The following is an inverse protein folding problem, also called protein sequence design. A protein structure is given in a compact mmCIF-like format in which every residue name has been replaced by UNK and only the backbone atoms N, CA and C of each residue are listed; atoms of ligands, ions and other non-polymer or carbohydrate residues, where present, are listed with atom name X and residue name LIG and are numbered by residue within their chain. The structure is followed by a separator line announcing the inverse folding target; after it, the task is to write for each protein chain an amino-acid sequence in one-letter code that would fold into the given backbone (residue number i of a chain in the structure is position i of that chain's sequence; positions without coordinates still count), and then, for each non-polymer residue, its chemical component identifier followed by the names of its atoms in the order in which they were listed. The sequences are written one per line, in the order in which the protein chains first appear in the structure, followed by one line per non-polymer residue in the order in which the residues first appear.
data_IF_089250172196
#
_entry.id   IF_089250172196
#
_cell.length_a   1.000
_cell.length_b   1.000
_cell.length_c   1.000
_cell.angle_alpha   90.00
_cell.angle_beta   90.00
_cell.angle_gamma   90.00
#
_symmetry.space_group_name_H-M   'P 1'
#
loop_
_entity.id
_entity.type
_entity.pdbx_description
1 polymer ?
#
# COMPACT_ATOMS: atom_id res chain seq x y z
N UNK A 1 -2.31 18.31 42.83
CA UNK A 1 -1.69 17.32 42.34
C UNK A 1 -3.29 17.13 41.78
N UNK A 2 -3.14 17.57 40.18
CA UNK A 2 -4.45 16.51 39.14
C UNK A 2 -6.00 17.35 39.66
N UNK A 3 -5.61 18.40 39.52
CA UNK A 3 -7.20 19.26 38.94
C UNK A 3 -7.77 19.52 38.01
N UNK A 4 -9.01 19.56 37.58
CA UNK A 4 -9.90 19.44 36.57
C UNK A 4 -10.18 19.27 35.25
N UNK A 5 -10.81 17.91 34.78
CA UNK A 5 -11.65 18.42 33.77
C UNK A 5 -13.28 17.92 34.33
N UNK A 6 -14.47 18.56 33.68
CA UNK A 6 -15.32 17.92 33.93
C UNK A 6 -16.02 19.33 34.41
N UNK A 7 -16.43 20.38 33.60
CA UNK A 7 -17.68 21.39 33.65
C UNK A 7 -17.03 22.21 32.68
N UNK A 8 -17.76 21.58 31.60
CA UNK A 8 -18.16 23.46 30.64
C UNK A 8 -18.58 22.52 29.20
N UNK A 9 -20.12 21.85 28.87
CA UNK A 9 -20.50 21.44 28.19
C UNK A 9 -21.71 22.91 27.87
N UNK A 10 -20.65 23.82 27.48
CA UNK A 10 -21.47 25.04 26.84
C UNK A 10 -21.34 25.24 25.35
N UNK A 11 -22.69 25.27 24.92
CA UNK A 11 -23.25 25.57 23.60
C UNK A 11 -22.19 26.72 22.96
N UNK A 12 -21.69 25.80 21.89
CA UNK A 12 -20.80 26.44 20.65
C UNK A 12 -21.87 25.98 19.47
N UNK A 13 -22.88 27.15 19.15
CA UNK A 13 -24.19 27.07 17.87
C UNK A 13 -22.46 27.23 16.87
N UNK A 14 -22.62 26.31 16.15
CA UNK A 14 -21.68 27.12 14.84
C UNK A 14 -22.35 28.26 14.21
N UNK A 15 -21.54 29.04 13.95
CA UNK A 15 -22.00 30.65 12.63
C UNK A 15 -21.69 29.99 11.87
N UNK A 16 -22.32 29.84 10.81
CA UNK A 16 -21.96 29.07 9.79
C UNK A 16 -21.05 30.25 8.70
N UNK A 17 -19.59 30.16 8.52
CA UNK A 17 -18.85 31.18 8.22
C UNK A 17 -19.54 30.84 6.32
N UNK A 18 -20.20 31.88 6.47
CA UNK A 18 -20.91 32.27 4.63
C UNK A 18 -19.81 32.26 3.63
N UNK A 19 -18.84 31.23 3.36
CA UNK A 19 -17.62 31.62 2.54
C UNK A 19 -18.38 32.08 0.87
N UNK A 20 -18.18 33.29 0.77
CA UNK A 20 -18.56 33.75 -0.70
C UNK A 20 -17.45 33.49 -1.70
N UNK A 21 -17.65 31.81 -2.13
CA UNK A 21 -16.98 31.11 -2.85
C UNK A 21 -17.35 30.23 -3.22
N UNK A 22 -18.40 30.26 -4.26
CA UNK A 22 -19.09 29.46 -5.38
C UNK A 22 -17.81 28.28 -5.39
N UNK A 23 -17.47 27.81 -5.19
CA UNK A 23 -16.42 26.62 -5.31
C UNK A 23 -17.10 25.48 -5.43
N UNK A 24 -18.17 25.30 -6.55
CA UNK A 24 -19.37 24.65 -6.67
C UNK A 24 -18.11 22.80 -7.14
N UNK A 25 -18.13 22.26 -5.58
CA UNK A 25 -17.29 21.08 -6.30
C UNK A 25 -17.82 19.93 -7.32
N UNK A 26 -17.23 20.06 -8.18
CA UNK A 26 -18.08 19.44 -9.33
C UNK A 26 -17.99 17.72 -9.27
N UNK A 27 -19.23 17.24 -9.16
CA UNK A 27 -19.12 15.93 -8.97
C UNK A 27 -18.81 15.52 -10.10
N UNK A 28 -17.59 15.17 -10.54
CA UNK A 28 -16.95 14.17 -11.31
C UNK A 28 -17.57 12.65 -11.64
N UNK A 29 -18.02 12.30 -12.41
CA UNK A 29 -18.76 11.03 -12.44
C UNK A 29 -17.27 9.81 -11.89
N UNK A 30 -17.35 9.48 -11.05
CA UNK A 30 -15.90 8.16 -10.55
C UNK A 30 -17.43 6.95 -11.00
N UNK A 31 -16.84 6.23 -11.98
CA UNK A 31 -17.16 4.70 -12.11
C UNK A 31 -16.65 3.98 -10.42
N UNK A 32 -17.24 4.18 -9.65
CA UNK A 32 -17.41 3.23 -8.81
C UNK A 32 -17.58 2.02 -8.59
N UNK A 33 -16.84 1.12 -8.77
CA UNK A 33 -16.49 -0.40 -8.70
C UNK A 33 -17.21 -0.37 -7.28
N UNK A 34 -18.42 -0.99 -6.98
CA UNK A 34 -18.51 -0.87 -5.54
C UNK A 34 -18.06 -2.26 -4.85
N UNK A 35 -17.11 -1.87 -3.78
CA UNK A 35 -16.15 -2.92 -3.36
C UNK A 35 -17.44 -4.04 -3.08
N UNK A 36 -17.19 -5.05 -3.32
CA UNK A 36 -18.28 -6.28 -2.51
C UNK A 36 -18.66 -5.97 -1.28
N UNK A 37 -20.51 -5.57 -1.10
CA UNK A 37 -20.34 -5.25 0.50
C UNK A 37 -21.48 -6.40 0.91
N UNK A 38 -21.04 -6.56 2.12
CA UNK A 38 -21.94 -8.16 2.83
C UNK A 38 -21.34 -9.03 1.95
N UNK A 39 -22.27 -9.71 1.12
CA UNK A 39 -22.44 -11.47 0.79
C UNK A 39 -21.93 -11.37 -0.13
N UNK A 40 -21.43 -10.80 -1.31
CA UNK A 40 -21.13 -10.73 -2.90
C UNK A 40 -19.63 -11.00 -2.49
N UNK A 41 -19.34 -12.02 -3.87
CA UNK A 41 -17.94 -12.54 -3.90
C UNK A 41 -16.85 -11.84 -4.08
N UNK A 42 -15.90 -12.40 -3.28
CA UNK A 42 -14.84 -10.98 -2.94
C UNK A 42 -15.32 -9.69 -1.83
N UNK A 43 -16.06 -9.89 -1.32
CA UNK A 43 -16.49 -8.66 0.25
C UNK A 43 -15.48 -8.46 0.91
N UNK A 44 -15.34 -7.30 1.61
CA UNK A 44 -14.48 -7.35 2.65
C UNK A 44 -16.08 -7.69 3.81
N UNK A 45 -15.32 -8.36 4.97
CA UNK A 45 -16.28 -8.32 5.90
C UNK A 45 -17.42 -6.92 6.36
N UNK A 46 -18.14 -6.67 7.09
CA UNK A 46 -18.65 -5.55 7.85
C UNK A 46 -17.75 -5.30 8.78
N UNK A 47 -17.70 -3.92 9.36
CA UNK A 47 -17.10 -3.77 10.64
C UNK A 47 -17.88 -3.94 11.51
N UNK A 48 -17.77 -4.78 12.32
CA UNK A 48 -17.75 -5.90 13.87
C UNK A 48 -18.04 -5.20 14.88
N UNK A 49 -17.24 -4.30 15.06
CA UNK A 49 -17.18 -3.43 16.44
C UNK A 49 -17.08 -1.42 15.85
N UNK A 50 -17.75 -0.92 16.59
CA UNK A 50 -17.46 0.73 16.45
C UNK A 50 -16.36 1.04 16.90
N UNK A 51 -15.97 2.23 16.27
CA UNK A 51 -14.64 2.97 16.41
C UNK A 51 -14.68 3.83 17.81
N UNK A 52 -15.85 4.31 17.86
CA UNK A 52 -16.28 5.43 18.71
C UNK A 52 -16.85 5.47 19.92
N UNK A 53 -17.44 4.38 20.61
CA UNK A 53 -18.83 3.92 21.59
C UNK A 53 -18.49 3.51 22.57
N UNK A 54 -17.38 2.30 22.17
CA UNK A 54 -16.77 1.20 23.05
C UNK A 54 -15.53 1.35 23.45
N UNK A 55 -15.74 1.71 24.81
CA UNK A 55 -14.01 1.63 25.70
C UNK A 55 -14.17 0.49 26.30
N UNK A 56 -13.48 -0.77 25.69
CA UNK A 56 -12.83 -1.60 26.46
C UNK A 56 -12.37 -1.90 27.73
N UNK A 57 -12.75 -2.46 28.48
CA UNK A 57 -12.25 -2.41 29.69
C UNK A 57 -11.16 -3.35 30.43
N UNK A 58 -9.84 -2.73 30.25
CA UNK A 58 -9.19 -3.57 30.36
C UNK A 58 -8.24 -3.67 32.22
N UNK A 59 -9.23 -3.69 32.99
CA UNK A 59 -8.46 -4.20 34.71
C UNK A 59 -8.89 -5.59 34.91
N UNK A 60 -7.97 -5.98 35.42
CA UNK A 60 -7.83 -7.21 36.39
C UNK A 60 -9.83 -7.92 35.83
N UNK A 61 -10.09 -9.08 35.66
CA UNK A 61 -11.32 -9.70 35.27
C UNK A 61 -12.01 -10.16 36.48
N UNK A 62 -12.82 -9.42 37.11
CA UNK A 62 -13.67 -9.39 38.43
C UNK A 62 -14.40 -9.92 38.46
N UNK A 63 -14.81 -11.40 37.65
CA UNK A 63 -15.99 -12.30 37.73
C UNK A 63 -15.35 -14.14 37.67
N UNK A 64 -15.92 -15.17 37.78
CA UNK A 64 -16.04 -16.30 37.42
C UNK A 64 -15.88 -16.63 35.44
N UNK A 65 -14.74 -17.01 35.48
CA UNK A 65 -14.71 -17.08 33.81
C UNK A 65 -15.91 -18.09 33.00
N UNK A 66 -16.49 -17.44 32.32
CA UNK A 66 -17.28 -18.25 31.50
C UNK A 66 -16.36 -19.24 31.02
N UNK A 67 -16.61 -20.20 30.15
CA UNK A 67 -16.15 -21.94 29.48
C UNK A 67 -16.65 -22.74 28.34
N UNK A 68 -17.12 -21.04 27.51
CA UNK A 68 -17.11 -21.49 25.93
C UNK A 68 -17.54 -20.85 24.89
N UNK A 69 -16.91 -21.23 24.05
CA UNK A 69 -17.10 -20.63 22.72
C UNK A 69 -18.04 -20.76 21.47
N UNK A 70 -18.17 -20.37 20.69
CA UNK A 70 -18.86 -19.82 19.72
C UNK A 70 -20.04 -21.24 19.07
N UNK A 71 -20.99 -20.58 19.12
CA UNK A 71 -22.29 -21.94 18.89
C UNK A 71 -22.69 -22.72 17.33
N UNK A 72 -22.82 -24.20 17.45
CA UNK A 72 -23.42 -25.12 16.19
C UNK A 72 -24.12 -26.35 16.74
N UNK A 73 -24.66 -26.69 15.20
CA UNK A 73 -25.81 -27.50 15.63
C UNK A 73 -25.61 -29.49 15.06
N UNK A 74 -26.29 -30.24 15.41
CA UNK A 74 -26.40 -31.71 15.80
C UNK A 74 -26.44 -32.63 14.82
N UNK A 75 -25.83 -32.49 13.49
CA UNK A 75 -25.59 -33.85 12.40
C UNK A 75 -25.07 -33.21 11.12
N UNK A 76 -24.13 -34.64 10.16
CA UNK A 76 -24.00 -34.49 8.87
C UNK A 76 -23.94 -35.24 7.55
N UNK A 77 -24.04 -35.51 6.35
CA UNK A 77 -24.29 -36.82 6.04
C UNK A 77 -23.48 -37.53 4.70
N UNK A 78 -22.67 -37.31 4.11
CA UNK A 78 -21.91 -37.48 2.93
C UNK A 78 -20.36 -37.31 2.20
N UNK A 79 -19.89 -37.89 1.81
CA UNK A 79 -18.43 -38.49 0.79
C UNK A 79 -18.00 -38.53 -0.16
N UNK A 80 -18.30 -37.39 -1.15
CA UNK A 80 -17.87 -36.91 -2.38
C UNK A 80 -17.47 -35.64 -2.71
N UNK A 81 -16.72 -34.63 -3.30
CA UNK A 81 -16.62 -33.10 -3.73
C UNK A 81 -16.75 -33.40 -5.48
N UNK A 82 -17.99 -33.00 -5.44
CA UNK A 82 -18.34 -31.97 -6.89
C UNK A 82 -17.94 -30.38 -6.10
N UNK A 83 -18.94 -29.48 -6.96
CA UNK A 83 -19.13 -28.01 -6.39
C UNK A 83 -19.28 -28.54 -5.17
N UNK A 84 -18.69 -28.49 -4.17
CA UNK A 84 -19.37 -28.27 -2.58
C UNK A 84 -18.66 -27.48 -1.80
N UNK A 85 -19.74 -27.17 -0.69
CA UNK A 85 -19.36 -26.14 0.82
C UNK A 85 -18.26 -26.56 1.31
N UNK A 86 -17.80 -25.50 2.24
CA UNK A 86 -16.94 -25.13 3.07
C UNK A 86 -16.95 -26.45 4.22
N UNK A 87 -16.16 -27.83 4.61
CA UNK A 87 -16.04 -28.90 5.38
C UNK A 87 -15.63 -28.71 6.34
N UNK A 88 -15.31 -27.25 7.19
CA UNK A 88 -15.67 -26.63 8.27
C UNK A 88 -17.24 -26.44 8.24
N UNK A 89 -18.04 -25.73 8.36
CA UNK A 89 -19.18 -25.27 8.37
C UNK A 89 -20.26 -25.90 9.49
N UNK A 90 -20.13 -27.52 9.65
CA UNK A 90 -20.68 -27.90 10.68
C UNK A 90 -20.02 -28.42 11.94
N UNK A 91 -18.69 -28.09 12.28
CA UNK A 91 -17.78 -28.38 13.60
C UNK A 91 -17.85 -27.18 14.66
N UNK A 92 -19.35 -27.65 15.44
CA UNK A 92 -18.91 -27.48 16.90
C UNK A 92 -19.29 -28.36 18.26
N UNK A 93 -18.00 -27.94 19.25
CA UNK A 93 -18.20 -28.56 20.10
C UNK A 93 -18.87 -27.97 21.33
N UNK A 94 -20.31 -28.36 21.88
CA UNK A 94 -20.83 -27.17 22.31
C UNK A 94 -20.72 -27.34 24.03
N UNK A 95 -20.04 -28.73 24.41
CA UNK A 95 -19.60 -28.92 25.55
C UNK A 95 -18.23 -28.45 26.26
N UNK A 96 -17.11 -27.79 25.50
CA UNK A 96 -16.00 -27.95 25.74
C UNK A 96 -15.61 -28.55 26.69
N UNK A 97 -15.50 -30.48 26.15
CA UNK A 97 -14.75 -31.37 26.19
C UNK A 97 -13.78 -32.05 25.69
N UNK A 98 -13.09 -31.95 25.89
CA UNK A 98 -11.92 -32.92 24.64
C UNK A 98 -12.54 -34.39 24.12
N UNK A 99 -13.41 -34.32 22.97
CA UNK A 99 -13.50 -35.41 22.43
C UNK A 99 -12.39 -36.90 21.60
N UNK A 100 -11.63 -36.29 21.02
CA UNK A 100 -10.10 -36.84 21.01
C UNK A 100 -8.95 -36.38 21.75
N UNK A 101 -8.11 -37.29 21.83
CA UNK A 101 -6.84 -37.15 23.05
C UNK A 101 -5.92 -36.07 22.26
N UNK A 102 -5.74 -35.39 23.52
CA UNK A 102 -4.47 -34.40 22.25
C UNK A 102 -3.35 -35.43 22.37
N UNK A 103 -1.96 -34.95 21.72
CA UNK A 103 -0.69 -35.69 21.34
C UNK A 103 0.41 -35.51 22.99
N UNK A 104 -0.23 -34.72 23.55
CA UNK A 104 0.69 -34.08 25.17
C UNK A 104 -0.30 -32.50 25.71
N UNK A 105 -0.44 -31.93 26.39
CA UNK A 105 -1.03 -30.91 27.13
C UNK A 105 -0.01 -30.06 26.81
N UNK A 106 -1.62 -28.90 26.36
CA UNK A 106 -1.74 -27.74 25.71
C UNK A 106 -0.44 -27.62 24.31
N UNK A 107 -0.89 -28.78 23.64
CA UNK A 107 0.51 -28.79 22.40
C UNK A 107 -0.87 -29.50 21.72
N UNK A 108 -0.85 -28.72 20.69
CA UNK A 108 -1.99 -28.47 19.08
C UNK A 108 -1.21 -29.94 18.60
N UNK A 109 -1.94 -30.66 18.17
CA UNK A 109 -1.65 -31.42 16.57
C UNK A 109 -1.50 -30.89 15.64
N UNK A 110 0.10 -30.67 16.00
CA UNK A 110 0.70 -29.85 14.46
C UNK A 110 1.16 -30.87 13.73
N UNK A 111 1.19 -30.54 12.45
CA UNK A 111 1.27 -31.69 11.15
C UNK A 111 -0.06 -32.42 10.74
N UNK A 112 -1.37 -31.84 11.09
CA UNK A 112 -2.40 -32.76 10.26
C UNK A 112 -2.30 -32.36 8.61
N UNK A 113 -1.95 -33.74 7.70
CA UNK A 113 -2.08 -33.41 6.67
C UNK A 113 -0.80 -34.10 5.95
N UNK A 114 0.39 -33.97 7.29
CA UNK A 114 1.79 -34.76 6.46
C UNK A 114 2.06 -36.01 6.73
N UNK A 115 2.16 -37.03 5.89
CA UNK A 115 2.02 -38.43 6.40
C UNK A 115 3.81 -38.86 6.83
N UNK A 116 3.94 -38.04 8.17
CA UNK A 116 5.01 -37.95 8.58
C UNK A 116 6.32 -37.62 8.14
N UNK A 117 5.92 -36.76 7.06
CA UNK A 117 6.92 -36.24 6.35
C UNK A 117 7.44 -34.91 6.93
N UNK A 118 8.90 -34.77 6.97
CA UNK A 118 8.53 -33.23 7.90
C UNK A 118 8.66 -32.09 6.50
N UNK A 119 7.84 -30.95 7.21
CA UNK A 119 7.09 -30.08 6.15
C UNK A 119 8.69 -29.55 5.95
N UNK A 120 8.65 -29.22 4.61
CA UNK A 120 9.80 -28.73 3.85
C UNK A 120 8.73 -27.42 3.48
N UNK A 121 9.52 -25.98 4.11
CA UNK A 121 9.20 -24.97 3.61
C UNK A 121 9.76 -23.98 2.50
N UNK A 122 9.66 -24.89 1.31
CA UNK A 122 9.92 -24.32 0.22
C UNK A 122 9.11 -23.96 -0.71
N UNK A 123 9.01 -22.59 -1.83
CA UNK A 123 8.56 -22.35 -2.42
C UNK A 123 7.87 -23.78 -3.43
N UNK A 124 6.73 -23.51 -3.64
CA UNK A 124 5.90 -24.67 -4.07
C UNK A 124 5.71 -24.98 -5.40
N UNK A 125 5.75 -23.89 -6.12
CA UNK A 125 5.10 -23.56 -7.42
C UNK A 125 6.79 -22.31 -8.12
N UNK A 126 6.70 -22.15 -9.58
CA UNK A 126 7.71 -21.30 -10.21
C UNK A 126 6.72 -20.33 -10.10
N UNK A 127 5.24 -19.76 -9.93
CA UNK A 127 5.07 -18.61 -9.92
C UNK A 127 5.33 -18.16 -8.06
N UNK A 128 5.31 -19.03 -7.30
CA UNK A 128 5.95 -18.63 -6.04
C UNK A 128 7.47 -18.25 -6.12
N UNK A 129 7.84 -19.31 -6.59
CA UNK A 129 9.57 -18.96 -6.35
C UNK A 129 9.51 -17.01 -7.13
N UNK A 130 9.09 -16.69 -8.32
CA UNK A 130 9.03 -15.75 -9.18
C UNK A 130 8.79 -14.45 -8.19
N UNK A 131 7.53 -14.77 -7.56
CA UNK A 131 7.14 -14.15 -6.57
C UNK A 131 8.21 -13.69 -5.43
N UNK A 132 8.66 -14.47 -4.86
CA UNK A 132 9.89 -14.75 -3.81
C UNK A 132 11.01 -14.11 -4.16
N UNK A 133 11.63 -14.50 -5.40
CA UNK A 133 12.33 -13.57 -5.92
C UNK A 133 12.70 -12.04 -6.80
N UNK A 134 11.06 -11.89 -6.89
CA UNK A 134 11.01 -10.25 -6.97
C UNK A 134 10.60 -9.83 -5.76
N UNK A 135 10.30 -10.14 -4.47
CA UNK A 135 10.52 -9.88 -2.74
C UNK A 135 12.04 -8.97 -3.11
N UNK A 136 12.86 -10.17 -3.51
CA UNK A 136 14.14 -10.60 -2.96
C UNK A 136 14.96 -8.92 -3.42
N UNK A 137 14.94 -9.00 -4.88
CA UNK A 137 15.06 -8.00 -5.54
C UNK A 137 14.31 -6.37 -5.27
N UNK A 138 13.47 -6.28 -4.38
CA UNK A 138 12.71 -5.46 -4.23
C UNK A 138 14.06 -4.78 -2.41
N UNK A 139 14.17 -6.11 -1.88
CA UNK A 139 14.80 -5.76 -0.42
C UNK A 139 16.46 -4.99 -0.83
N UNK A 140 16.66 -5.77 -2.04
CA UNK A 140 18.14 -5.03 -2.40
C UNK A 140 18.28 -3.84 -3.34
N UNK A 141 16.98 -3.24 -3.64
CA UNK A 141 17.33 -2.52 -4.14
C UNK A 141 16.76 -1.13 -2.63
N UNK A 142 16.41 -1.29 -1.95
CA UNK A 142 15.52 -0.85 -0.53
C UNK A 142 17.28 -0.61 -0.10
N UNK A 143 17.87 -1.95 0.66
CA UNK A 143 19.23 -2.01 1.21
C UNK A 143 20.20 -0.73 0.19
N UNK A 144 20.03 -1.33 -1.06
CA UNK A 144 21.03 0.09 -1.79
C UNK A 144 20.80 1.40 -1.54
N UNK A 145 19.36 1.99 -1.51
CA UNK A 145 18.83 2.86 -1.64
C UNK A 145 19.40 3.78 -0.38
N UNK A 146 19.16 2.96 0.57
CA UNK A 146 19.73 3.28 2.12
C UNK A 146 20.69 3.41 1.89
N UNK A 147 21.75 2.67 2.20
CA UNK A 147 23.14 3.07 2.12
C UNK A 147 23.88 4.02 0.63
N UNK A 148 23.63 4.35 -0.02
CA UNK A 148 23.40 5.23 -1.28
C UNK A 148 23.28 6.26 -0.12
N UNK A 149 21.98 6.95 0.11
CA UNK A 149 21.38 8.01 0.63
C UNK A 149 22.71 8.31 1.88
N UNK A 150 22.78 7.11 2.45
CA UNK A 150 23.73 7.63 3.60
C UNK A 150 25.44 7.50 3.35
N UNK A 151 25.59 7.52 2.31
CA UNK A 151 27.13 7.80 1.58
C UNK A 151 27.17 8.99 1.09
N UNK A 152 25.95 9.48 0.19
CA UNK A 152 25.76 10.84 -0.35
C UNK A 152 25.58 12.07 0.48
N UNK A 153 24.66 11.70 1.57
CA UNK A 153 24.07 12.42 2.48
C UNK A 153 25.03 12.56 3.56
N UNK A 154 25.58 13.76 4.64
CA UNK A 154 26.46 14.14 5.08
C UNK A 154 25.39 14.22 6.29
N UNK A 155 25.54 14.48 7.49
CA UNK A 155 25.16 14.60 8.90
C UNK A 155 24.16 15.93 8.82
N UNK A 156 25.39 17.27 7.86
CA UNK A 156 25.01 18.42 7.45
C UNK A 156 23.88 18.48 6.88
N UNK A 157 23.27 17.72 5.83
CA UNK A 157 22.54 17.56 4.75
C UNK A 157 21.23 17.31 5.24
N UNK A 158 21.30 16.33 6.16
CA UNK A 158 19.88 16.02 7.05
C UNK A 158 19.38 17.53 8.03
N UNK A 159 20.41 18.31 8.93
CA UNK A 159 20.13 18.86 9.54
C UNK A 159 19.82 20.46 8.78
N UNK A 160 20.42 20.30 7.41
CA UNK A 160 20.24 21.79 6.46
C UNK A 160 18.85 21.21 5.77
N UNK A 161 18.01 19.78 5.90
CA UNK A 161 16.77 19.74 5.21
C UNK A 161 15.41 19.50 6.51
N UNK A 162 16.73 20.47 8.00
CA UNK A 162 15.23 20.44 8.91
C UNK A 162 14.95 19.13 9.65
N UNK A 163 15.80 17.83 9.18
CA UNK A 163 15.99 16.66 9.92
C UNK A 163 16.62 16.77 11.07
N UNK A 164 17.26 15.63 11.77
CA UNK A 164 18.02 15.54 13.13
C UNK A 164 19.29 14.36 12.43
N UNK A 165 20.31 14.11 13.58
CA UNK A 165 21.66 13.18 13.41
C UNK A 165 20.40 11.81 13.75
N UNK A 166 19.37 11.75 14.79
CA UNK A 166 18.70 10.50 15.04
C UNK A 166 17.96 9.99 13.63
N UNK A 167 17.48 10.90 12.88
CA UNK A 167 16.76 10.52 11.73
C UNK A 167 17.46 9.86 10.69
N UNK A 168 18.74 10.30 11.02
CA UNK A 168 20.40 9.78 9.67
C UNK A 168 20.12 8.41 10.33
N UNK A 169 20.00 8.12 11.43
CA UNK A 169 20.14 6.95 12.68
C UNK A 169 19.59 5.54 12.38
N UNK A 170 17.99 6.65 12.23
CA UNK A 170 16.83 5.21 11.66
C UNK A 170 16.94 4.99 10.64
N UNK A 171 17.47 5.66 9.41
CA UNK A 171 17.73 4.80 7.97
C UNK A 171 18.98 4.02 7.90
N UNK A 172 20.11 4.37 9.03
CA UNK A 172 21.31 2.93 9.11
C UNK A 172 20.15 1.98 9.45
N UNK A 173 19.04 2.05 10.34
CA UNK A 173 18.88 1.09 10.96
C UNK A 173 17.79 0.08 10.09
N UNK A 174 16.78 1.04 9.34
CA UNK A 174 16.34 0.46 8.14
C UNK A 174 17.38 -0.38 7.32
N UNK A 175 18.20 -0.09 6.75
CA UNK A 175 19.42 -0.53 6.33
C UNK A 175 19.71 -2.11 6.90
N UNK A 176 19.61 -2.06 8.44
CA UNK A 176 20.36 -3.65 8.97
C UNK A 176 18.30 -4.69 9.35
N UNK A 177 17.13 -3.48 8.74
CA UNK A 177 16.12 -4.46 8.33
C UNK A 177 16.01 -5.20 7.02
N UNK A 178 16.65 -4.23 5.67
CA UNK A 178 16.30 -4.84 4.79
C UNK A 178 17.97 -5.71 4.55
N UNK A 179 18.29 -5.65 5.27
CA UNK A 179 19.48 -6.51 5.26
C UNK A 179 19.14 -7.95 5.39
N UNK A 180 18.13 -7.91 6.81
CA UNK A 180 17.48 -9.34 7.21
C UNK A 180 16.62 -9.69 6.58
N UNK A 181 15.54 -8.85 5.51
CA UNK A 181 14.47 -9.33 4.83
C UNK A 181 14.93 -9.73 3.69
N UNK A 182 16.02 -9.51 2.81
CA UNK A 182 17.13 -9.89 1.87
C UNK A 182 17.38 -11.41 1.86
N UNK A 183 18.36 -11.32 2.84
CA UNK A 183 18.61 -12.70 3.78
C UNK A 183 17.79 -13.77 4.00
N UNK A 184 16.67 -13.11 4.45
CA UNK A 184 15.05 -14.06 4.96
C UNK A 184 14.72 -14.79 3.57
N UNK A 185 14.36 -13.33 2.85
CA UNK A 185 13.59 -14.04 1.19
C UNK A 185 14.90 -15.08 0.40
N UNK A 186 16.12 -14.62 0.40
CA UNK A 186 16.79 -15.51 -0.16
C UNK A 186 17.27 -16.82 0.52
N UNK A 187 16.66 -16.91 1.39
CA UNK A 187 16.39 -18.64 2.40
C UNK A 187 15.36 -19.40 1.30
N UNK A 188 14.13 -18.21 1.53
CA UNK A 188 12.88 -19.28 0.95
C UNK A 188 13.68 -20.03 -0.24
N UNK A 189 14.25 -19.26 -1.14
CA UNK A 189 14.54 -19.67 -2.33
C UNK A 189 15.62 -20.39 -2.79
N UNK A 190 16.74 -21.05 -1.92
CA UNK A 190 17.39 -21.83 -1.60
C UNK A 190 16.93 -22.92 -0.58
N UNK A 191 18.48 -23.96 -0.50
CA UNK A 191 17.83 -25.27 0.34
C UNK A 191 17.94 -25.44 1.90
N UNK A 192 17.57 -24.20 2.40
CA UNK A 192 17.95 -23.18 3.35
C UNK A 192 17.03 -23.22 4.78
N UNK A 193 15.63 -23.34 4.37
CA UNK A 193 14.80 -23.53 5.37
C UNK A 193 13.86 -24.87 5.74
N UNK A 194 14.00 -25.36 6.83
CA UNK A 194 14.13 -26.12 7.40
C UNK A 194 13.19 -25.67 9.05
N UNK A 195 12.53 -24.20 8.27
CA UNK A 195 11.81 -23.59 9.54
C UNK A 195 10.39 -23.40 8.62
N UNK A 196 9.49 -23.47 9.94
CA UNK A 196 7.76 -24.24 10.00
C UNK A 196 7.22 -22.22 9.42
N UNK A 197 8.13 -21.42 10.08
CA UNK A 197 7.59 -20.03 10.27
C UNK A 197 7.52 -19.31 8.97
N UNK A 198 8.20 -19.87 7.73
CA UNK A 198 8.08 -18.86 6.36
C UNK A 198 7.31 -17.66 6.21
N UNK A 199 5.88 -18.60 5.84
CA UNK A 199 4.84 -17.81 5.51
C UNK A 199 4.18 -16.82 6.63
N UNK A 200 4.73 -16.49 7.95
CA UNK A 200 4.61 -15.76 8.52
C UNK A 200 5.62 -14.26 8.56
N UNK A 201 6.67 -14.58 8.11
CA UNK A 201 8.06 -14.28 7.96
C UNK A 201 8.58 -13.28 6.70
N UNK A 202 7.54 -13.60 5.66
CA UNK A 202 7.12 -12.75 4.59
C UNK A 202 6.09 -11.83 5.10
N UNK A 203 4.63 -12.12 6.20
CA UNK A 203 4.08 -11.17 6.49
C UNK A 203 4.47 -10.03 7.59
N UNK A 204 5.90 -10.59 8.02
CA UNK A 204 6.38 -9.90 9.20
C UNK A 204 7.34 -8.98 8.10
N UNK A 205 8.01 -9.32 6.87
CA UNK A 205 8.68 -8.00 6.33
C UNK A 205 7.49 -7.61 5.50
N UNK A 206 6.28 -7.65 5.37
CA UNK A 206 5.74 -6.41 4.76
C UNK A 206 4.94 -5.59 5.74
N UNK A 207 4.90 -6.19 6.75
CA UNK A 207 4.48 -5.20 8.29
C UNK A 207 5.98 -3.78 8.79
N UNK A 208 7.11 -4.72 8.51
CA UNK A 208 8.41 -3.41 8.58
C UNK A 208 8.11 -2.50 7.24
N UNK A 209 8.13 -3.01 6.17
CA UNK A 209 7.96 -2.32 4.95
C UNK A 209 6.73 -1.11 5.35
N UNK A 210 5.73 -1.42 5.87
CA UNK A 210 4.81 -0.35 6.08
C UNK A 210 4.90 0.51 7.08
N UNK A 211 5.79 0.39 8.14
CA UNK A 211 6.62 1.11 8.72
C UNK A 211 7.67 1.84 8.21
N UNK A 212 8.62 1.42 7.68
CA UNK A 212 9.47 2.55 7.19
C UNK A 212 8.57 3.37 6.43
N UNK A 213 7.10 2.69 5.27
CA UNK A 213 7.16 4.14 4.51
C UNK A 213 6.14 5.30 5.82
N UNK A 214 5.47 4.60 6.81
CA UNK A 214 5.30 5.40 7.46
C UNK A 214 6.04 6.53 8.07
N UNK A 215 7.57 6.06 8.25
CA UNK A 215 8.64 6.96 9.04
C UNK A 215 9.08 8.25 7.79
N UNK A 216 8.48 7.66 6.05
CA UNK A 216 8.99 8.92 5.21
C UNK A 216 8.66 9.60 5.11
N UNK A 217 6.85 9.11 5.16
CA UNK A 217 5.60 9.91 5.03
C UNK A 217 6.14 11.11 5.81
N UNK A 218 6.34 10.70 7.31
CA UNK A 218 6.69 11.85 8.63
C UNK A 218 7.68 12.74 7.94
N UNK A 219 8.70 12.25 7.66
CA UNK A 219 9.72 12.98 7.42
C UNK A 219 9.65 14.17 6.05
N UNK A 220 8.58 13.53 5.36
CA UNK A 220 7.79 15.02 4.56
C UNK A 220 6.53 15.54 5.21
N UNK A 221 6.92 15.33 6.39
CA UNK A 221 5.26 16.27 7.31
C UNK A 221 4.30 15.88 6.97
N UNK A 222 3.93 14.84 6.26
CA UNK A 222 2.63 14.06 6.22
C UNK A 222 2.36 12.84 6.58
N UNK A 223 0.84 13.01 7.41
CA UNK A 223 0.62 11.82 8.13
C UNK A 223 0.86 10.56 7.78
N UNK A 224 1.98 9.62 8.53
CA UNK A 224 2.39 8.69 8.65
C UNK A 224 1.35 7.30 8.70
N UNK A 225 0.08 7.26 8.68
CA UNK A 225 -1.05 6.71 8.70
C UNK A 225 -2.12 6.50 8.21
N UNK A 226 -2.09 7.11 6.86
CA UNK A 226 -3.20 8.07 6.30
C UNK A 226 -3.98 6.71 5.50
N UNK A 227 -3.81 5.25 5.76
CA UNK A 227 -4.56 4.46 4.96
C UNK A 227 -4.56 3.37 5.95
N UNK A 228 -5.87 2.81 5.61
CA UNK A 228 -6.32 1.78 6.31
C UNK A 228 -5.45 -0.14 6.01
N UNK A 229 -5.71 0.30 5.02
CA UNK A 229 -4.64 -1.04 4.09
C UNK A 229 -4.06 -0.85 3.19
N UNK A 230 -2.69 -1.35 3.13
CA UNK A 230 -1.61 -1.56 1.88
C UNK A 230 -2.46 -2.20 0.96
N UNK A 231 -1.96 -1.50 -0.20
CA UNK A 231 -2.53 -1.69 -1.45
C UNK A 231 -1.38 -3.11 -2.15
N UNK A 232 -1.83 -4.47 -2.48
CA UNK A 232 -1.06 -5.23 -3.03
C UNK A 232 -1.41 -5.43 -4.40
N UNK A 233 -0.33 -5.02 -5.53
CA UNK A 233 0.01 -5.32 -6.63
C UNK A 233 0.44 -6.18 -7.19
N UNK A 234 -0.17 -6.81 -8.01
CA UNK A 234 0.02 -8.09 -9.20
C UNK A 234 2.11 -7.84 -9.75
N UNK A 235 2.91 -8.98 -9.55
CA UNK A 235 4.20 -9.25 -10.17
C UNK A 235 4.77 -8.21 -11.18
N UNK A 236 3.91 -8.34 -11.93
CA UNK A 236 3.85 -7.29 -13.40
C UNK A 236 3.75 -5.86 -12.95
N UNK A 237 2.51 -5.47 -12.26
CA UNK A 237 2.70 -4.17 -11.64
C UNK A 237 3.94 -3.34 -10.63
N UNK A 238 4.62 -4.57 -9.80
CA UNK A 238 5.84 -4.31 -9.19
C UNK A 238 7.14 -4.15 -9.68
N UNK A 239 6.84 -5.43 -10.51
CA UNK A 239 8.51 -5.29 -11.70
C UNK A 239 8.17 -3.85 -12.52
N UNK A 240 7.72 -3.28 -12.87
CA UNK A 240 7.31 -2.74 -13.83
C UNK A 240 7.67 -1.05 -13.00
N UNK A 241 7.67 -1.75 -12.17
CA UNK A 241 7.89 0.13 -11.06
C UNK A 241 9.66 -0.08 -10.40
N UNK A 242 9.62 -1.26 -10.33
CA UNK A 242 11.14 -1.17 -9.63
C UNK A 242 12.22 -1.12 -10.68
N UNK A 243 12.10 -2.20 -11.98
CA UNK A 243 12.98 -2.20 -12.62
C UNK A 243 13.21 -1.06 -13.29
N UNK A 244 12.99 -0.18 -13.21
CA UNK A 244 13.45 1.74 -13.85
C UNK A 244 14.22 1.22 -13.04
N UNK A 245 14.73 1.23 -11.94
CA UNK A 245 16.07 1.68 -10.66
C UNK A 245 17.13 0.62 -10.98
N UNK A 246 16.77 -0.23 -11.71
CA UNK A 246 18.05 -1.74 -11.65
C UNK A 246 19.22 -1.25 -12.93
N UNK A 247 20.14 -0.55 -12.81
CA UNK A 247 20.94 -0.43 -13.53
C UNK A 247 21.95 -1.74 -14.40
N UNK A 248 22.31 -2.54 -13.61
CA UNK A 248 22.92 -3.66 -13.84
C UNK A 248 22.60 -5.12 -13.17
N UNK A 249 23.04 -6.05 -13.54
CA UNK A 249 23.29 -7.20 -12.51
C UNK A 249 23.97 -8.30 -12.54
N UNK A 250 24.90 -8.81 -11.88
CA UNK A 250 25.56 -9.73 -11.96
C UNK A 250 25.56 -11.05 -13.19
N UNK A 251 26.78 -11.03 -14.01
CA UNK A 251 26.66 -12.21 -15.25
C UNK A 251 25.93 -13.56 -14.40
N UNK A 252 25.02 -14.19 -15.50
CA UNK A 252 25.09 -15.25 -15.19
C UNK A 252 23.30 -15.56 -14.54
N UNK A 253 22.72 -14.33 -13.77
CA UNK A 253 21.49 -14.12 -12.61
C UNK A 253 20.53 -14.43 -13.78
N UNK A 254 19.41 -14.67 -13.79
CA UNK A 254 18.35 -15.59 -14.01
C UNK A 254 17.47 -14.11 -13.82
N UNK A 255 16.75 -14.17 -15.09
CA UNK A 255 15.73 -13.40 -15.38
C UNK A 255 14.47 -13.30 -14.66
N UNK A 256 13.89 -12.18 -14.19
CA UNK A 256 12.70 -12.47 -14.19
C UNK A 256 11.66 -13.02 -14.52
N UNK A 257 10.42 -13.28 -15.02
CA UNK A 257 9.71 -13.72 -15.91
C UNK A 257 8.36 -12.29 -16.22
N UNK A 258 8.53 -11.67 -15.36
CA UNK A 258 7.17 -10.54 -15.43
C UNK A 258 7.42 -9.78 -16.30
N UNK A 259 6.31 -9.24 -16.95
CA UNK A 259 5.87 -8.32 -17.74
C UNK A 259 6.49 -6.48 -17.51
N UNK A 260 6.89 -6.18 -18.52
CA UNK A 260 6.89 -4.65 -18.01
C UNK A 260 5.87 -3.82 -18.65
N UNK A 261 5.51 -2.70 -18.20
CA UNK A 261 4.20 -1.86 -18.60
C UNK A 261 5.28 -0.54 -19.39
N UNK A 262 4.77 -0.02 -19.97
CA UNK A 262 4.98 0.98 -20.86
C UNK A 262 4.61 2.42 -19.52
N UNK A 263 5.28 3.43 -19.44
CA UNK A 263 5.53 4.42 -18.00
C UNK A 263 4.09 5.11 -18.24
N UNK A 264 3.71 5.20 -17.30
CA UNK A 264 2.82 6.44 -17.24
C UNK A 264 3.07 7.37 -16.16
N UNK A 265 3.06 8.24 -16.91
CA UNK A 265 3.86 10.06 -15.70
C UNK A 265 2.61 11.16 -15.52
N UNK A 266 2.63 11.63 -14.62
CA UNK A 266 1.84 12.45 -13.75
C UNK A 266 2.77 13.70 -14.23
N UNK A 267 2.09 14.51 -15.23
CA UNK A 267 2.64 15.84 -15.27
C UNK A 267 2.83 16.92 -14.19
N UNK A 268 1.85 17.23 -13.83
CA UNK A 268 1.61 17.95 -12.12
C UNK A 268 1.46 16.97 -11.25
N UNK A 269 2.25 16.16 -11.04
CA UNK A 269 2.52 15.42 -9.53
C UNK A 269 2.54 16.87 -8.79
N UNK A 270 2.08 16.55 -7.30
CA UNK A 270 1.72 17.01 -6.18
C UNK A 270 3.41 17.29 -5.65
N UNK A 271 3.79 18.24 -5.33
CA UNK A 271 5.56 18.37 -4.92
C UNK A 271 5.29 18.52 -2.88
N UNK A 272 5.46 17.65 -2.54
CA UNK A 272 5.58 17.95 -0.55
C UNK A 272 6.22 18.77 -0.12
N UNK A 273 7.55 18.87 -0.99
CA UNK A 273 7.94 20.10 -0.77
C UNK A 273 8.01 21.31 -0.81
N UNK A 274 6.80 21.90 -1.12
CA UNK A 274 5.62 23.12 -1.41
C UNK A 274 4.96 23.48 0.06
N UNK A 275 4.74 24.66 0.25
CA UNK A 275 3.51 25.06 0.82
C UNK A 275 2.41 25.22 0.16
N UNK A 276 2.25 25.36 -0.51
CA UNK A 276 1.38 24.86 -1.65
C UNK A 276 1.51 23.83 -3.03
N UNK A 277 0.92 22.83 -1.94
CA UNK A 277 1.26 21.52 -3.10
C UNK A 277 0.76 21.23 -4.40
N UNK A 278 0.03 22.29 -4.37
CA UNK A 278 -1.15 22.49 -5.96
C UNK A 278 -0.35 23.51 -6.94
N UNK A 279 0.25 24.44 -6.28
CA UNK A 279 1.29 25.40 -6.84
C UNK A 279 2.23 24.62 -7.73
N UNK A 280 2.12 23.22 -7.94
CA UNK A 280 3.73 22.76 -8.61
C UNK A 280 3.51 23.16 -10.11
N UNK A 281 4.58 23.05 -10.42
CA UNK A 281 5.18 23.61 -11.88
C UNK A 281 5.13 21.70 -12.74
N UNK A 282 4.58 22.47 -13.99
CA UNK A 282 4.92 20.63 -14.73
C UNK A 282 6.03 19.83 -14.45
N UNK A 283 5.96 18.66 -14.05
CA UNK A 283 7.33 18.33 -14.48
C UNK A 283 8.77 18.61 -13.19
N UNK A 284 7.83 19.25 -11.92
CA UNK A 284 8.31 19.23 -10.88
C UNK A 284 9.18 17.67 -10.14
N UNK A 285 9.95 17.17 -10.64
CA UNK A 285 10.40 15.98 -10.31
C UNK A 285 12.14 15.87 -10.57
N UNK A 286 12.81 15.28 -9.57
CA UNK A 286 14.46 14.86 -10.11
C UNK A 286 14.64 14.75 -11.08
N UNK A 287 13.53 13.88 -11.97
CA UNK A 287 13.94 12.98 -13.21
C UNK A 287 12.51 12.78 -14.25
N UNK A 288 12.55 11.35 -14.57
CA UNK A 288 11.68 11.29 -15.79
C UNK A 288 11.22 9.76 -16.32
N UNK A 289 11.76 8.97 -14.89
CA UNK A 289 10.79 7.74 -13.91
C UNK A 289 9.31 7.84 -13.61
N UNK A 290 8.55 6.92 -13.82
CA UNK A 290 7.40 6.63 -12.89
C UNK A 290 7.24 7.49 -11.55
N UNK A 291 8.36 6.90 -10.88
CA UNK A 291 8.41 7.29 -9.35
C UNK A 291 9.06 8.54 -8.90
N UNK A 292 9.84 8.57 -10.00
CA UNK A 292 10.78 9.62 -9.32
C UNK A 292 10.88 11.02 -8.10
N UNK A 293 11.39 11.20 -7.66
CA UNK A 293 11.05 12.01 -6.23
C UNK A 293 10.46 13.38 -6.67
N UNK A 294 9.93 14.14 -6.34
CA UNK A 294 9.51 15.93 -6.20
C UNK A 294 11.03 16.50 -6.32
N UNK A 295 10.99 17.44 -6.77
CA UNK A 295 12.48 18.07 -6.83
C UNK A 295 12.26 19.18 -5.31
N UNK A 296 13.23 18.87 -4.81
CA UNK A 296 13.77 19.53 -3.11
C UNK A 296 13.58 20.83 -3.95
N UNK A 297 14.37 21.33 -4.23
CA UNK A 297 15.02 23.07 -4.75
C UNK A 297 14.26 23.54 -4.79
N UNK A 298 12.78 24.49 -3.98
CA UNK A 298 12.17 24.92 -3.89
C UNK A 298 12.75 26.75 -3.76
N UNK A 299 11.90 27.27 -4.05
CA UNK A 299 12.34 28.64 -3.56
C UNK A 299 12.23 28.89 -1.82
N UNK A 300 12.46 29.82 -1.22
CA UNK A 300 12.80 29.31 0.58
C UNK A 300 11.23 30.20 0.62
N UNK A 301 11.06 31.01 0.15
CA UNK A 301 9.40 31.61 0.30
C UNK A 301 8.09 30.78 -0.21
N UNK A 302 8.59 29.70 -0.79
CA UNK A 302 7.57 28.47 -0.99
C UNK A 302 8.27 27.21 -0.64
N UNK A 303 8.87 27.32 -0.18
CA UNK A 303 9.52 25.82 0.50
C UNK A 303 8.58 25.12 1.68
N UNK A 304 8.42 24.04 2.34
CA UNK A 304 7.85 23.81 3.19
C UNK A 304 9.28 23.29 4.33
N UNK A 305 10.53 22.96 3.64
CA UNK A 305 11.46 22.78 4.53
C UNK A 305 11.42 24.27 5.10
N UNK A 306 11.95 24.03 6.57
CA UNK A 306 12.75 25.37 7.56
C UNK A 306 10.97 26.27 7.45
N UNK A 307 9.70 25.96 7.44
CA UNK A 307 8.84 26.87 7.65
C UNK A 307 8.59 26.39 8.59
N UNK A 308 8.43 27.92 9.57
CA UNK A 308 8.37 27.81 11.06
C UNK A 308 7.09 29.01 11.24
N UNK A 309 6.20 29.49 10.47
CA UNK A 309 5.38 30.18 10.42
C UNK A 309 4.09 29.50 11.18
N UNK A 310 3.69 29.90 12.18
CA UNK A 310 2.45 29.42 12.67
C UNK A 310 0.93 29.04 11.88
N UNK A 311 0.14 28.15 11.43
CA UNK A 311 -0.42 28.15 10.67
C UNK A 311 -0.19 27.06 9.12
N UNK A 312 1.46 27.34 8.56
CA UNK A 312 1.73 26.61 7.58
C UNK A 312 2.66 25.36 8.10
N UNK A 313 1.97 24.35 8.66
CA UNK A 313 2.59 23.01 9.34
C UNK A 313 3.28 22.54 7.98
N UNK A 314 4.69 22.54 8.26
CA UNK A 314 5.21 21.21 6.60
C UNK A 314 6.27 20.29 7.76
N UNK A 315 6.63 20.68 8.71
CA UNK A 315 7.81 19.77 9.38
C UNK A 315 7.37 18.44 9.80
N UNK A 316 8.31 17.70 10.16
CA UNK A 316 7.96 16.30 10.66
C UNK A 316 7.35 16.44 11.97
N UNK A 317 6.03 15.15 11.89
CA UNK A 317 5.28 15.00 13.28
C UNK A 317 4.49 14.19 13.64
N UNK A 318 4.05 13.43 14.33
CA UNK A 318 3.90 12.14 14.58
C UNK A 318 2.13 12.28 14.43
N UNK A 319 1.57 13.30 14.60
CA UNK A 319 -0.03 13.53 14.64
C UNK A 319 -0.62 14.49 13.42
N UNK A 320 0.39 15.10 13.10
CA UNK A 320 -0.48 16.20 12.24
C UNK A 320 -0.38 16.30 10.21
N UNK A 321 -1.33 16.65 9.89
CA UNK A 321 -1.38 16.69 8.56
C UNK A 321 -1.28 17.77 8.38
N UNK A 322 -0.53 18.30 6.78
CA UNK A 322 -0.25 19.23 6.49
C UNK A 322 -1.47 20.17 6.31
N UNK A 323 -1.07 21.58 6.39
CA UNK A 323 -2.08 22.64 6.94
C UNK A 323 -3.28 22.42 5.33
N UNK A 324 -2.43 22.47 4.05
CA UNK A 324 -3.04 22.14 2.74
C UNK A 324 -2.78 20.90 2.37
N UNK A 325 -4.19 20.30 1.81
CA UNK A 325 -3.83 18.73 1.53
C UNK A 325 -2.55 18.55 0.13
N UNK A 326 -2.05 17.65 0.11
CA UNK A 326 -0.73 17.23 -0.97
C UNK A 326 -1.90 17.33 -2.36
N UNK A 327 -2.95 16.43 -2.23
CA UNK A 327 -4.39 16.56 -3.63
C UNK A 327 -5.66 17.16 -2.99
N UNK A 328 -6.60 16.72 -3.73
CA UNK A 328 -8.12 16.84 -3.34
C UNK A 328 -8.62 16.19 -4.25
N UNK A 329 -10.01 15.64 -4.01
CA UNK A 329 -11.11 15.21 -4.76
C UNK A 329 -11.12 16.30 -5.92
N UNK A 330 -11.31 15.89 -7.46
CA UNK A 330 -11.42 16.62 -8.28
C UNK A 330 -10.72 17.50 -8.59
N UNK A 331 -9.61 17.40 -8.32
CA UNK A 331 -7.88 17.68 -8.61
C UNK A 331 -7.95 17.17 -9.82
N UNK A 332 -7.78 18.27 -11.25
CA UNK A 332 -7.21 17.97 -12.40
C UNK A 332 -5.79 17.15 -12.77
N UNK A 333 -5.65 15.80 -13.26
CA UNK A 333 -4.48 15.27 -13.44
C UNK A 333 -4.12 15.23 -14.93
N UNK A 334 -2.88 15.64 -15.15
CA UNK A 334 -2.36 15.66 -16.27
C UNK A 334 -1.59 14.59 -16.82
N UNK A 335 -1.50 13.68 -17.55
CA UNK A 335 -1.22 12.40 -17.70
C UNK A 335 -0.18 12.69 -19.43
N UNK A 336 0.96 11.73 -19.14
CA UNK A 336 1.46 11.41 -20.15
C UNK A 336 2.15 9.97 -20.24
N UNK A 337 2.13 9.10 -21.49
CA UNK A 337 2.43 8.04 -21.54
C UNK A 337 3.68 7.29 -22.64
N UNK A 338 4.70 6.26 -21.85
CA UNK A 338 5.36 5.81 -23.10
C UNK A 338 4.68 4.97 -24.59
N UNK A 339 5.23 4.66 -25.30
CA UNK A 339 5.22 3.44 -26.33
C UNK A 339 5.71 2.53 -25.85
N UNK A 340 5.17 1.62 -25.90
CA UNK A 340 6.12 0.21 -25.89
C UNK A 340 7.08 -0.06 -26.66
N UNK A 341 8.31 -0.96 -26.54
CA UNK A 341 9.17 -1.18 -26.97
C UNK A 341 10.47 -0.54 -26.46
N UNK A 342 10.75 0.20 -25.37
CA UNK A 342 11.51 0.62 -24.82
C UNK A 342 12.39 0.20 -23.55
N UNK A 343 13.72 -0.54 -23.89
CA UNK A 343 14.84 -1.07 -23.08
C UNK A 343 14.91 -0.80 -21.49
N UNK A 344 14.61 -1.46 -20.60
CA UNK A 344 14.18 -1.43 -18.97
C UNK A 344 15.22 -2.45 -18.79
N UNK A 345 15.29 -2.17 -17.00
CA UNK A 345 16.09 -2.83 -16.19
C UNK A 345 17.55 -3.30 -16.16
N UNK A 346 18.08 -4.44 -15.68
CA UNK A 346 19.44 -4.32 -15.74
C UNK A 346 19.74 -4.29 -16.83
N UNK A 347 20.90 -3.97 -17.46
CA UNK A 347 21.81 -4.14 -18.30
C UNK A 347 20.74 -3.72 -19.48
N UNK A 348 19.81 -3.17 -20.17
CA UNK A 348 18.68 -2.47 -20.58
C UNK A 348 17.96 -4.06 -21.03
N UNK A 349 17.99 -5.38 -20.39
CA UNK A 349 17.51 -6.48 -20.94
C UNK A 349 16.11 -6.89 -20.88
N UNK A 350 15.19 -6.05 -20.72
CA UNK A 350 13.62 -5.99 -20.77
C UNK A 350 13.03 -5.00 -21.96
N UNK A 351 11.89 -5.20 -22.19
CA UNK A 351 11.35 -4.49 -23.24
C UNK A 351 9.75 -4.13 -22.49
N UNK A 352 9.51 -3.00 -22.69
CA UNK A 352 8.53 -2.29 -22.12
C UNK A 352 6.94 -3.14 -23.05
N UNK A 353 6.62 -3.34 -22.77
CA UNK A 353 5.19 -4.03 -23.71
C UNK A 353 3.41 -3.95 -23.46
N UNK A 354 2.71 -4.12 -24.34
CA UNK A 354 1.40 -3.77 -23.83
C UNK A 354 0.72 -3.98 -24.91
N UNK A 355 -0.72 -5.16 -24.54
CA UNK A 355 -1.50 -5.92 -25.57
C UNK A 355 -2.91 -5.11 -25.54
N UNK A 356 -2.79 -4.04 -24.49
CA UNK A 356 -4.39 -2.73 -24.54
C UNK A 356 -4.21 -2.56 -25.86
N UNK A 357 -5.44 -2.06 -25.53
CA UNK A 357 -6.09 -1.32 -27.12
C UNK A 357 -6.08 0.13 -26.71
N UNK A 358 -7.07 1.19 -27.14
CA UNK A 358 -6.76 2.83 -27.03
C UNK A 358 -6.87 3.01 -25.60
N UNK A 359 -6.38 3.55 -24.49
CA UNK A 359 -6.82 3.69 -23.39
C UNK A 359 -8.00 4.82 -23.42
N UNK A 360 -8.85 4.46 -22.61
CA UNK A 360 -9.94 5.06 -22.67
C UNK A 360 -10.41 5.75 -20.57
N UNK A 361 -9.61 4.56 -19.56
CA UNK A 361 -9.88 4.94 -18.64
C UNK A 361 -8.67 5.49 -17.57
N UNK A 362 -8.53 5.93 -16.77
CA UNK A 362 -7.94 5.39 -15.56
C UNK A 362 -8.20 4.68 -14.39
N UNK A 363 -7.15 4.01 -14.22
CA UNK A 363 -7.76 2.92 -12.66
C UNK A 363 -6.90 3.97 -11.96
N UNK A 364 -7.49 3.40 -10.32
CA UNK A 364 -6.74 4.22 -9.27
C UNK A 364 -6.97 3.02 -8.21
N UNK A 365 -6.00 2.24 -8.36
CA UNK A 365 -6.16 1.11 -7.09
C UNK A 365 -5.31 1.94 -5.69
N UNK A 366 -5.79 1.67 -4.73
CA UNK A 366 -5.72 2.41 -3.51
C UNK A 366 -6.63 1.35 -2.32
N UNK A 367 -5.67 0.93 -1.14
CA UNK A 367 -5.98 -0.03 -0.32
C UNK A 367 -6.71 -1.23 -0.70
N UNK A 368 -8.16 -1.51 -0.46
CA UNK A 368 -9.13 -2.54 -1.18
C UNK A 368 -9.92 -2.11 -2.53
N UNK A 369 -9.86 -0.84 -3.01
CA UNK A 369 -10.64 -0.66 -4.22
C UNK A 369 -10.00 -0.41 -5.38
N UNK A 370 -10.20 -0.68 -6.88
CA UNK A 370 -9.74 -0.34 -8.31
C UNK A 370 -10.56 0.77 -8.42
N UNK A 371 -10.63 1.94 -8.69
CA UNK A 371 -11.80 3.33 -8.88
C UNK A 371 -10.98 3.40 -10.68
N UNK A 372 -12.58 3.60 -11.25
CA UNK A 372 -12.14 4.18 -12.36
C UNK A 372 -12.73 5.67 -12.82
N UNK A 373 -11.82 6.57 -13.88
CA UNK A 373 -12.35 7.48 -14.03
C UNK A 373 -11.72 7.80 -15.49
N UNK A 374 -13.06 8.47 -16.26
CA UNK A 374 -12.75 8.65 -17.87
C UNK A 374 -11.42 9.30 -18.08
N UNK A 375 -10.88 9.04 -18.89
CA UNK A 375 -9.24 9.88 -19.68
C UNK A 375 -9.63 10.08 -20.56
N UNK A 376 -9.26 12.10 -20.57
CA UNK A 376 -9.59 12.68 -21.97
C UNK A 376 -8.33 12.64 -22.49
N UNK A 377 -8.24 12.09 -23.79
CA UNK A 377 -7.23 12.19 -25.05
C UNK A 377 -6.73 13.39 -25.06
N UNK A 378 -5.77 14.34 -25.16
CA UNK A 378 -5.99 15.59 -25.93
C UNK A 378 -5.03 15.92 -26.85
N UNK A 379 -4.17 14.19 -27.25
CA UNK A 379 -3.00 14.27 -28.22
C UNK A 379 -2.50 12.67 -27.95
N UNK A 380 -1.08 13.01 -29.20
CA UNK A 380 -0.64 11.79 -28.69
C UNK A 380 0.28 10.96 -27.67
N UNK A 381 -0.19 10.18 -27.03
CA UNK A 381 0.17 9.92 -25.53
C UNK A 381 -0.04 10.79 -24.89
N UNK A 382 -0.78 11.87 -24.72
CA UNK A 382 -1.29 12.81 -23.78
C UNK A 382 -2.87 12.94 -23.23
N UNK A 383 -3.23 12.99 -22.16
CA UNK A 383 -4.48 13.20 -21.57
C UNK A 383 -4.62 13.82 -19.82
N UNK A 384 -5.86 13.99 -19.69
CA UNK A 384 -6.12 14.19 -18.90
C UNK A 384 -7.07 13.34 -17.83
N UNK A 385 -7.33 13.40 -16.37
CA UNK A 385 -8.62 12.77 -15.79
C UNK A 385 -8.35 13.81 -14.60
N UNK A 386 -9.70 13.45 -13.70
CA UNK A 386 -9.79 13.91 -12.30
C UNK A 386 -9.32 13.12 -11.21
N UNK A 387 -9.08 13.12 -10.20
CA UNK A 387 -8.91 12.61 -8.41
C UNK A 387 -10.36 12.08 -8.27
N UNK A 388 -10.37 10.74 -8.35
CA UNK A 388 -11.83 10.37 -8.11
C UNK A 388 -12.33 11.44 -6.35
N UNK A 389 -13.63 11.42 -6.19
CA UNK A 389 -14.19 12.06 -4.90
C UNK A 389 -14.86 10.83 -4.27
N UNK A 390 -14.47 9.54 -4.70
CA UNK A 390 -15.06 8.46 -3.74
C UNK A 390 -14.76 8.26 -2.43
N UNK A 391 -14.97 7.03 -1.39
CA UNK A 391 -14.64 6.81 0.00
C UNK A 391 -13.96 4.99 -0.28
N UNK A 392 -13.19 4.60 0.15
CA UNK A 392 -12.91 3.62 0.12
C UNK A 392 -13.11 2.73 1.25
N UNK A 393 -13.29 3.05 2.50
CA UNK A 393 -14.04 2.37 3.65
C UNK A 393 -14.66 3.20 4.57
N UNK A 394 -15.68 3.20 5.32
CA UNK A 394 -16.62 4.05 6.44
C UNK A 394 -15.49 5.41 6.28
N UNK A 395 -16.07 6.33 5.51
CA UNK A 395 -15.74 7.88 5.12
C UNK A 395 -14.33 8.02 5.02
N UNK A 396 -13.51 7.09 4.77
CA UNK A 396 -12.21 7.26 4.21
C UNK A 396 -12.10 7.55 3.02
N UNK A 397 -11.17 8.80 2.44
CA UNK A 397 -11.20 9.22 0.82
C UNK A 397 -10.92 7.97 0.14
N UNK A 398 -11.06 8.08 -1.16
CA UNK A 398 -10.23 6.73 -1.86
C UNK A 398 -8.65 7.01 -2.31
N UNK A 399 -8.43 8.39 -1.97
CA UNK A 399 -7.10 8.48 -2.17
C UNK A 399 -6.55 10.08 -0.89
N UNK A 400 -5.97 9.11 0.01
CA UNK A 400 -5.20 9.71 0.86
C UNK A 400 -3.96 9.57 1.43
N UNK A 401 -3.02 8.24 0.51
CA UNK A 401 -2.35 7.93 0.40
C UNK A 401 -1.62 8.26 -1.02
N UNK A 402 -0.66 7.37 -0.85
CA UNK A 402 0.21 6.90 -2.65
C UNK A 402 -0.70 6.25 -3.33
N UNK A 403 -1.22 5.83 -4.37
CA UNK A 403 -1.91 5.32 -5.42
C UNK A 403 -1.20 4.26 -6.67
N UNK A 404 -1.49 3.71 -6.73
CA UNK A 404 -0.98 2.99 -8.32
C UNK A 404 -2.04 3.29 -9.14
N UNK A 405 -1.50 3.71 -10.26
CA UNK A 405 -2.36 4.55 -11.21
C UNK A 405 -2.09 3.52 -12.18
N UNK A 406 -3.30 3.34 -13.23
CA UNK A 406 -2.96 2.82 -14.75
C UNK A 406 -4.26 2.74 -16.14
N UNK A 407 -3.51 3.52 -16.97
CA UNK A 407 -4.32 3.51 -18.35
C UNK A 407 -4.77 2.27 -18.69
N UNK A 408 -6.26 2.11 -19.06
CA UNK A 408 -6.99 1.10 -19.16
C UNK A 408 -7.42 1.21 -20.48
N UNK A 409 -8.01 0.31 -21.31
CA UNK A 409 -9.05 0.33 -22.11
C UNK A 409 -10.14 -0.45 -21.86
N UNK A 410 -10.65 -0.68 -20.97
CA UNK A 410 -11.31 -1.23 -20.34
C UNK A 410 -11.74 -0.52 -18.95
N UNK A 411 -13.17 0.05 -18.00
CA UNK A 411 -13.32 -0.70 -17.10
C UNK A 411 -13.94 -1.80 -16.00
N UNK A 412 -12.95 -2.58 -16.39
CA UNK A 412 -13.58 -3.93 -16.08
C UNK A 412 -13.88 -3.62 -14.55
N UNK A 413 -14.43 -4.38 -13.60
CA UNK A 413 -14.90 -5.01 -12.39
C UNK A 413 -13.64 -6.02 -12.28
N UNK A 414 -12.31 -5.34 -10.95
CA UNK A 414 -12.01 -6.41 -10.22
C UNK A 414 -11.75 -5.69 -9.26
N UNK A 415 -11.18 -7.45 -8.36
CA UNK A 415 -10.82 -7.49 -6.69
C UNK A 415 -9.73 -7.53 -6.84
N UNK A 416 -8.91 -6.86 -5.61
CA UNK A 416 -7.78 -7.81 -5.09
C UNK A 416 -6.87 -9.05 -5.33
N UNK A 417 -8.17 -10.00 -5.14
CA UNK A 417 -8.20 -11.28 -5.69
C UNK A 417 -7.79 -11.68 -7.11
N UNK A 418 -8.45 -11.22 -8.49
CA UNK A 418 -8.49 -11.12 -9.55
C UNK A 418 -7.70 -9.77 -10.61
N UNK A 419 -7.34 -8.71 -9.72
CA UNK A 419 -6.36 -7.58 -10.42
C UNK A 419 -5.54 -8.16 -11.28
N UNK A 420 -4.93 -9.56 -11.48
CA UNK A 420 -4.09 -9.50 -12.67
C UNK A 420 -4.77 -10.24 -14.14
N UNK A 421 -5.96 -10.10 -14.02
CA UNK A 421 -6.88 -9.92 -15.39
C UNK A 421 -7.00 -8.77 -15.89
N UNK A 422 -6.80 -7.91 -15.17
CA UNK A 422 -6.59 -6.08 -15.48
C UNK A 422 -5.24 -6.73 -16.51
N UNK A 423 -4.05 -7.31 -16.52
CA UNK A 423 -2.48 -6.63 -17.36
C UNK A 423 -2.94 -6.83 -18.65
N UNK A 424 -3.33 -7.47 -19.32
CA UNK A 424 -3.76 -7.66 -20.94
C UNK A 424 -4.56 -6.26 -21.55
N UNK A 425 -4.76 -5.23 -20.32
CA UNK A 425 -6.15 -4.06 -20.50
C UNK A 425 -5.50 -2.69 -20.11
N UNK A 426 -4.26 -3.15 -19.64
CA UNK A 426 -3.31 -2.04 -18.83
C UNK A 426 -2.36 -1.50 -20.44
N UNK A 427 -2.56 -0.08 -20.56
CA UNK A 427 -1.64 0.52 -21.48
C UNK A 427 -0.38 1.36 -21.10
N UNK A 428 -0.60 1.71 -19.80
CA UNK A 428 0.51 2.21 -19.30
C UNK A 428 0.64 2.25 -17.36
N UNK A 429 1.64 1.91 -16.65
CA UNK A 429 1.22 2.31 -15.37
C UNK A 429 2.16 3.46 -15.05
N UNK A 430 1.91 3.74 -13.72
CA UNK A 430 2.01 5.33 -13.07
C UNK A 430 1.80 4.89 -11.27
N UNK A 431 2.34 5.89 -10.72
CA UNK A 431 2.19 6.21 -8.92
C UNK A 431 1.42 7.49 -9.22
N UNK A 432 0.78 7.88 -8.05
CA UNK A 432 0.39 9.25 -7.48
C UNK A 432 -0.23 9.62 -6.21
N UNK A 433 0.55 10.48 -5.99
CA UNK A 433 1.02 10.76 -4.40
C UNK A 433 -0.12 11.81 -4.29
N UNK A 434 -0.93 11.46 -2.97
CA UNK A 434 -2.37 11.95 -2.51
C UNK A 434 -1.56 12.01 -1.13
N UNK A 435 -2.84 12.52 -0.45
CA UNK A 435 -2.62 13.09 1.11
C UNK A 435 -2.82 14.12 1.42
#
# INVERSE_FOLDING_TARGET
MKSLIWILAGSAAAVPLVSNSETKVINIPAIETQPPRGNEPGAAPPLVNSATTGVTTHGAYSGTPTTTGAEQYPSTLAATIPIQPNPTATYYNPNGKLTEPMPMPYMPAGGVGTNGTVPVYMVQSDFDYQSVALGVHQEYIELDLFHYGLEVFSEQDFLDAGLTVEDRRLIEYMATQEAGHATLLSNMLGDHLDSKEVATLVVEAEAIEARQQSIFRQLLGLQPMPIWFAAGIPQSWHWTLLAQYISSCPANNTRLVWQNFPNLHVVNQANPNRINANATAAWEVVGNRTSDPSNSTIPAGQSCVHNNVTGYNCGPAISRDKYDPLTFPGRKVELTWDEPGRAVGPNNSYVTSTTAGKPSFVAWLSQLNLIYTELKVTGQNKGYTYQPASEVFETDPALNGTAFIALTDTDMFVTPYNLTILNPHIRALGLYQAG
#
